data_IF_636549642035
#
_entry.id   IF_636549642035
#
_cell.length_a   1.000
_cell.length_b   1.000
_cell.length_c   1.000
_cell.angle_alpha   90.00
_cell.angle_beta   90.00
_cell.angle_gamma   90.00
#
_symmetry.space_group_name_H-M   'P 1'
#
loop_
_entity.id
_entity.type
_entity.pdbx_description
1 polymer ?
#
# COMPACT_ATOMS: atom_id res chain seq x y z
N UNK A 1 0.68 30.15 -20.54
CA UNK A 1 0.42 31.78 -19.91
C UNK A 1 0.60 32.67 -21.31
N UNK A 2 1.81 32.72 -21.37
CA UNK A 2 2.72 33.74 -22.35
C UNK A 2 1.98 33.44 -23.69
N UNK A 3 1.69 32.41 -24.24
CA UNK A 3 0.49 32.54 -25.44
C UNK A 3 -0.88 32.87 -25.53
N UNK A 4 -1.21 32.79 -24.43
CA UNK A 4 -2.53 33.62 -23.88
C UNK A 4 -2.36 34.75 -23.96
N UNK A 5 -1.62 35.22 -23.04
CA UNK A 5 -1.54 36.73 -23.11
C UNK A 5 -1.21 37.70 -24.24
N UNK A 6 -0.59 37.08 -25.34
CA UNK A 6 -0.56 37.86 -26.57
C UNK A 6 -1.58 37.18 -27.49
N UNK A 7 -1.92 36.01 -27.25
CA UNK A 7 -3.95 35.60 -28.29
C UNK A 7 -4.71 37.23 -27.63
N UNK A 8 -5.04 37.38 -26.67
CA UNK A 8 -5.94 38.65 -26.15
C UNK A 8 -5.28 39.35 -26.31
N UNK A 9 -4.16 40.05 -26.22
CA UNK A 9 -3.56 41.27 -26.87
C UNK A 9 -3.80 41.62 -28.30
N UNK A 10 -3.46 40.69 -29.38
CA UNK A 10 -3.81 40.33 -30.35
C UNK A 10 -4.87 40.63 -30.91
N UNK A 11 -5.71 40.34 -30.18
CA UNK A 11 -7.18 40.45 -30.21
C UNK A 11 -8.05 41.99 -30.08
N UNK A 12 -7.09 42.81 -29.07
CA UNK A 12 -7.52 43.97 -29.09
C UNK A 12 -7.51 44.58 -27.27
N UNK A 13 -7.43 43.16 -26.45
CA UNK A 13 -7.64 43.68 -25.42
C UNK A 13 -6.53 44.69 -24.36
N UNK A 14 -6.91 45.46 -23.83
CA UNK A 14 -5.79 46.21 -23.19
C UNK A 14 -5.28 45.14 -21.61
N UNK A 15 -3.96 45.65 -21.60
CA UNK A 15 -3.14 45.03 -20.12
C UNK A 15 -4.65 45.19 -19.06
N UNK A 16 -5.48 45.74 -18.69
CA UNK A 16 -5.64 45.66 -17.49
C UNK A 16 -7.34 44.63 -17.78
N UNK A 17 -7.75 44.50 -18.63
CA UNK A 17 -8.45 43.60 -18.80
C UNK A 17 -8.07 42.10 -18.87
N UNK A 18 -6.83 41.84 -19.82
CA UNK A 18 -5.97 40.65 -20.02
C UNK A 18 -5.75 40.39 -18.61
N UNK A 19 -5.74 40.90 -17.53
CA UNK A 19 -5.30 40.83 -16.33
C UNK A 19 -5.83 40.59 -15.70
N UNK A 20 -7.83 41.44 -15.75
CA UNK A 20 -9.07 40.77 -15.01
C UNK A 20 -9.55 39.26 -15.56
N UNK A 21 -8.89 39.20 -16.81
CA UNK A 21 -9.69 37.72 -17.55
C UNK A 21 -9.05 36.54 -16.92
N UNK A 22 -7.87 36.69 -16.60
CA UNK A 22 -6.76 35.61 -16.32
C UNK A 22 -6.67 35.81 -15.08
N UNK A 23 -6.95 35.89 -14.06
CA UNK A 23 -6.74 36.06 -12.84
C UNK A 23 -5.47 36.68 -12.53
N UNK A 24 -4.93 37.55 -13.16
CA UNK A 24 -3.11 37.80 -13.36
C UNK A 24 -2.99 39.20 -12.56
N UNK A 25 -1.77 39.61 -11.84
CA UNK A 25 -1.66 40.86 -11.56
C UNK A 25 -1.10 42.15 -12.84
N UNK A 26 -1.36 42.88 -13.01
CA UNK A 26 -1.27 44.24 -14.50
C UNK A 26 0.21 43.60 -14.63
N UNK A 27 1.71 43.90 -13.40
CA UNK A 27 2.02 43.67 -13.60
C UNK A 27 3.39 42.84 -14.46
N UNK A 28 2.49 41.40 -13.89
CA UNK A 28 2.51 40.12 -14.66
C UNK A 28 2.37 40.01 -16.23
N UNK A 29 1.12 40.81 -16.96
CA UNK A 29 0.93 40.62 -17.87
C UNK A 29 1.70 41.55 -18.55
N UNK A 30 2.38 42.45 -18.01
CA UNK A 30 3.53 43.87 -18.88
C UNK A 30 4.77 43.17 -19.07
N UNK A 31 5.08 41.68 -17.74
CA UNK A 31 6.32 41.29 -18.29
C UNK A 31 6.00 40.01 -19.12
N UNK A 32 5.37 39.54 -19.39
CA UNK A 32 5.21 38.57 -20.36
C UNK A 32 4.92 39.13 -21.81
N UNK A 33 4.29 40.46 -21.78
CA UNK A 33 4.17 41.34 -23.32
C UNK A 33 5.39 41.70 -23.96
N UNK A 34 6.52 41.90 -22.60
CA UNK A 34 7.83 42.45 -22.80
C UNK A 34 8.46 41.27 -23.41
N UNK A 35 8.40 39.97 -23.04
CA UNK A 35 9.03 38.81 -23.26
C UNK A 35 9.10 38.11 -24.90
N UNK A 36 9.89 38.11 -25.38
CA UNK A 36 9.83 36.93 -26.20
C UNK A 36 10.01 35.72 -26.86
N UNK A 37 9.49 35.15 -27.65
CA UNK A 37 9.61 33.69 -27.45
C UNK A 37 11.11 33.13 -27.35
N UNK A 38 11.71 33.69 -27.94
CA UNK A 38 13.64 33.04 -27.56
C UNK A 38 13.94 33.10 -25.74
N UNK A 39 13.20 35.00 -25.54
CA UNK A 39 13.80 34.56 -24.12
C UNK A 39 12.83 33.82 -22.81
N UNK A 40 11.64 33.20 -23.23
CA UNK A 40 10.40 32.31 -22.89
C UNK A 40 11.29 31.22 -23.38
N UNK A 41 12.04 30.50 -24.04
CA UNK A 41 12.46 29.31 -24.15
C UNK A 41 13.67 29.37 -23.74
N UNK A 42 14.60 29.90 -23.42
CA UNK A 42 15.81 30.39 -22.98
C UNK A 42 15.37 30.03 -21.29
N UNK A 43 14.56 30.73 -20.70
CA UNK A 43 13.90 30.94 -19.22
C UNK A 43 13.32 29.63 -19.07
N UNK A 44 12.82 28.71 -19.86
CA UNK A 44 11.99 27.21 -19.69
C UNK A 44 13.68 26.44 -19.75
N UNK A 45 14.13 26.31 -20.74
CA UNK A 45 15.39 25.87 -20.45
C UNK A 45 16.82 26.22 -19.20
N UNK A 46 16.70 27.48 -18.88
CA UNK A 46 17.27 27.36 -17.54
C UNK A 46 16.51 27.64 -16.17
N UNK A 47 15.49 26.83 -16.20
CA UNK A 47 15.03 26.69 -15.05
C UNK A 47 16.03 25.91 -14.42
N UNK A 48 16.80 26.85 -12.88
CA UNK A 48 17.37 26.25 -12.38
C UNK A 48 16.92 24.62 -11.79
N UNK A 49 17.76 23.54 -12.20
CA UNK A 49 17.51 22.45 -11.60
C UNK A 49 18.40 22.86 -10.42
N UNK A 50 17.56 23.39 -9.07
CA UNK A 50 17.89 22.64 -7.80
C UNK A 50 18.97 21.24 -7.48
N UNK A 51 19.13 20.80 -7.09
CA UNK A 51 19.56 19.32 -6.22
C UNK A 51 18.21 19.16 -5.28
N UNK A 52 17.35 18.09 -5.87
CA UNK A 52 16.73 17.99 -4.85
C UNK A 52 17.40 16.49 -4.17
N UNK A 53 16.82 16.43 -2.25
CA UNK A 53 17.17 16.51 -1.36
C UNK A 53 17.43 14.96 -1.44
N UNK A 54 16.49 14.41 -2.55
CA UNK A 54 16.57 12.56 -2.30
C UNK A 54 17.35 12.29 -3.83
N UNK A 55 18.03 13.41 -4.59
CA UNK A 55 19.01 13.01 -6.25
C UNK A 55 20.00 11.93 -5.60
N UNK A 56 20.31 11.94 -4.70
CA UNK A 56 22.12 11.17 -4.49
C UNK A 56 21.58 9.36 -3.96
N UNK A 57 19.99 9.37 -4.54
CA UNK A 57 19.09 7.79 -4.43
C UNK A 57 18.76 7.63 -5.39
N UNK A 58 19.17 8.54 -6.86
CA UNK A 58 18.44 7.94 -7.93
C UNK A 58 18.89 6.54 -8.38
N UNK A 59 19.65 6.15 -8.47
CA UNK A 59 20.39 4.90 -8.92
C UNK A 59 19.49 3.84 -8.10
N UNK A 60 19.50 3.94 -6.83
CA UNK A 60 19.07 2.63 -6.05
C UNK A 60 17.84 2.48 -6.52
N UNK A 61 16.61 4.14 -6.56
CA UNK A 61 15.63 3.71 -7.05
C UNK A 61 15.02 3.27 -8.38
N UNK A 62 16.13 3.69 -9.32
CA UNK A 62 16.31 3.10 -10.30
C UNK A 62 16.62 1.69 -10.66
N UNK A 63 17.41 1.39 -9.67
CA UNK A 63 17.73 -0.16 -9.79
C UNK A 63 16.50 -1.02 -8.81
N UNK A 64 15.64 -0.73 -7.88
CA UNK A 64 14.81 -1.29 -7.77
C UNK A 64 13.41 -1.44 -8.50
N UNK A 65 13.20 -0.17 -9.17
CA UNK A 65 12.09 -0.04 -9.85
C UNK A 65 12.41 -0.81 -11.40
N UNK A 66 13.58 -1.05 -12.16
CA UNK A 66 14.02 -2.35 -12.97
C UNK A 66 13.58 -3.33 -12.77
N UNK A 67 13.82 -3.92 -11.37
CA UNK A 67 13.46 -5.21 -10.90
C UNK A 67 11.95 -5.28 -10.55
N UNK A 68 11.09 -4.50 -10.32
CA UNK A 68 10.18 -4.10 -9.55
C UNK A 68 9.19 -3.47 -9.92
N UNK A 69 8.81 -3.20 -11.22
CA UNK A 69 7.98 -1.83 -11.63
C UNK A 69 6.34 -1.81 -10.50
N UNK A 70 6.23 -2.34 -10.21
CA UNK A 70 4.92 -2.45 -9.06
C UNK A 70 4.66 -1.79 -7.92
N UNK A 71 5.90 -1.82 -7.64
CA UNK A 71 5.96 -0.97 -6.36
C UNK A 71 5.56 0.03 -5.88
N UNK A 72 4.87 0.17 -4.90
CA UNK A 72 4.53 1.96 -4.67
C UNK A 72 5.32 3.05 -4.32
N UNK A 73 5.59 4.34 -4.48
CA UNK A 73 6.23 4.74 -3.46
C UNK A 73 6.49 4.68 -2.24
N UNK A 74 5.20 4.82 -0.98
CA UNK A 74 5.93 4.43 0.66
C UNK A 74 6.65 3.18 0.35
N UNK A 75 6.64 2.11 -0.48
CA UNK A 75 7.22 0.89 0.09
C UNK A 75 8.93 0.98 -0.61
N UNK A 76 8.95 1.73 -1.69
CA UNK A 76 10.29 2.33 -1.73
C UNK A 76 11.07 3.57 -1.09
N UNK A 77 10.05 3.96 -0.37
CA UNK A 77 10.60 4.92 0.81
C UNK A 77 11.14 4.14 2.13
N UNK A 78 10.28 3.14 2.46
CA UNK A 78 10.73 1.98 3.35
C UNK A 78 11.94 1.55 3.06
N UNK A 79 12.07 0.79 2.03
CA UNK A 79 13.22 0.16 1.76
C UNK A 79 14.43 1.48 1.72
N UNK A 80 14.61 2.12 1.25
CA UNK A 80 15.15 3.86 1.58
C UNK A 80 15.27 3.68 2.97
N UNK A 81 14.49 3.73 4.03
CA UNK A 81 14.92 3.92 5.01
C UNK A 81 15.97 2.65 5.72
N UNK A 82 15.59 1.63 4.99
CA UNK A 82 16.04 0.17 5.41
C UNK A 82 17.66 -0.22 5.36
N UNK A 83 18.05 0.60 3.88
CA UNK A 83 19.57 0.84 3.35
C UNK A 83 20.07 1.72 3.77
N UNK A 84 19.79 3.29 4.24
CA UNK A 84 20.30 4.35 4.08
C UNK A 84 19.61 5.36 5.72
N UNK A 85 20.81 4.71 6.56
CA UNK A 85 20.46 5.08 8.40
C UNK A 85 20.29 6.59 8.36
N UNK A 86 21.22 7.24 7.78
CA UNK A 86 21.39 8.98 6.88
C UNK A 86 20.17 9.22 6.02
N UNK A 87 19.21 8.74 6.13
CA UNK A 87 18.22 8.86 4.90
C UNK A 87 17.35 10.34 5.30
N UNK A 88 17.25 11.36 4.61
CA UNK A 88 16.68 12.79 5.27
C UNK A 88 15.56 12.48 5.67
N UNK A 89 14.65 12.81 6.63
CA UNK A 89 13.40 13.06 6.68
C UNK A 89 12.54 13.95 6.14
N UNK A 90 11.55 13.17 5.15
CA UNK A 90 10.90 13.91 3.95
C UNK A 90 9.66 13.58 4.16
N UNK A 91 8.85 14.38 3.85
CA UNK A 91 7.19 13.66 3.69
C UNK A 91 7.02 12.81 2.34
N UNK A 92 6.11 12.07 2.91
CA UNK A 92 5.23 11.08 1.58
C UNK A 92 5.46 11.67 0.59
N UNK A 93 4.75 12.83 -0.10
CA UNK A 93 4.74 13.14 -0.95
C UNK A 93 5.52 13.69 -1.85
N UNK A 94 7.30 14.21 -0.82
CA UNK A 94 8.29 14.32 -1.72
C UNK A 94 8.67 12.94 -1.98
N UNK A 95 8.48 12.24 -1.73
CA UNK A 95 9.14 10.73 -1.96
C UNK A 95 8.24 10.32 -3.10
N UNK A 96 7.09 10.32 -3.42
CA UNK A 96 5.81 10.24 -4.41
C UNK A 96 6.79 10.98 -5.81
N UNK A 97 6.96 12.64 -5.76
CA UNK A 97 7.01 13.09 -6.60
C UNK A 97 8.48 12.81 -7.15
N UNK A 98 9.50 12.30 -6.32
CA UNK A 98 11.17 11.61 -6.45
C UNK A 98 10.50 10.82 -7.26
N UNK A 99 9.95 9.40 -7.08
CA UNK A 99 9.50 8.06 -7.43
C UNK A 99 9.37 8.03 -9.26
N UNK A 100 8.19 9.07 -8.87
CA UNK A 100 7.78 9.82 -10.45
C UNK A 100 8.11 10.03 -11.26
N UNK A 101 9.05 11.05 -10.65
CA UNK A 101 10.41 11.55 -11.42
C UNK A 101 11.13 10.33 -11.97
N UNK A 102 11.88 9.82 -11.24
CA UNK A 102 12.69 8.65 -11.68
C UNK A 102 12.18 7.74 -12.60
N UNK A 103 10.41 7.47 -12.66
CA UNK A 103 9.72 6.57 -13.34
C UNK A 103 9.83 7.21 -14.60
N UNK A 104 9.57 7.99 -15.26
CA UNK A 104 9.76 8.86 -16.07
C UNK A 104 10.62 9.45 -17.12
N UNK A 105 12.00 9.91 -16.21
CA UNK A 105 13.01 9.34 -16.62
C UNK A 105 13.86 8.79 -17.67
N UNK A 106 13.14 7.07 -16.90
CA UNK A 106 14.37 6.06 -16.99
C UNK A 106 12.76 4.67 -17.60
N UNK A 107 11.82 5.24 -18.13
CA UNK A 107 10.80 4.49 -18.52
C UNK A 107 10.17 3.91 -17.61
N UNK A 108 10.25 3.58 -16.53
CA UNK A 108 9.72 2.56 -15.97
C UNK A 108 8.40 2.86 -15.33
N UNK A 109 7.54 2.43 -16.06
CA UNK A 109 6.01 3.01 -16.20
C UNK A 109 5.43 1.34 -15.36
N UNK A 110 4.45 1.81 -13.94
CA UNK A 110 3.76 1.26 -13.19
C UNK A 110 3.23 0.27 -13.79
N UNK A 111 3.38 -1.30 -13.55
CA UNK A 111 2.36 -2.23 -14.06
C UNK A 111 1.09 -2.06 -13.34
N UNK A 112 0.41 -1.93 -14.02
CA UNK A 112 -1.29 -1.69 -13.69
C UNK A 112 -1.91 -2.91 -13.16
N UNK A 113 -2.61 -2.66 -12.35
CA UNK A 113 -3.24 -3.57 -11.45
C UNK A 113 -4.95 -2.99 -11.87
N UNK A 114 -5.68 -4.23 -12.41
CA UNK A 114 -6.82 -3.91 -12.49
C UNK A 114 -8.03 -3.78 -11.69
N UNK A 115 -8.86 -2.75 -11.37
CA UNK A 115 -9.46 -2.36 -10.36
C UNK A 115 -10.68 -3.19 -10.61
N UNK A 116 -10.78 -4.07 -9.19
CA UNK A 116 -11.82 -4.65 -9.03
C UNK A 116 -13.15 -3.97 -8.42
N UNK A 117 -14.47 -3.47 -8.86
CA UNK A 117 -15.35 -2.80 -7.99
C UNK A 117 -15.81 -3.81 -6.72
N UNK A 118 -15.62 -3.67 -5.46
CA UNK A 118 -16.55 -3.98 -4.52
C UNK A 118 -17.63 -3.11 -3.73
N UNK A 119 -18.64 -3.98 -3.59
CA UNK A 119 -19.59 -3.35 -2.79
C UNK A 119 -18.98 -3.67 -1.05
N UNK A 120 -19.80 -2.34 -0.28
CA UNK A 120 -18.85 -1.94 0.77
C UNK A 120 -19.81 -2.85 1.72
N UNK A 121 -19.07 -3.60 2.40
CA UNK A 121 -20.08 -4.07 3.67
C UNK A 121 -20.39 -3.02 4.73
N UNK A 122 -21.55 -3.61 5.37
CA UNK A 122 -22.55 -2.35 6.37
C UNK A 122 -20.96 -2.37 7.52
N UNK A 123 -20.76 -1.13 8.12
CA UNK A 123 -19.79 -1.02 9.55
C UNK A 123 -20.30 -1.79 10.49
N UNK A 124 -19.31 -2.49 11.36
CA UNK A 124 -20.23 -2.81 12.20
C UNK A 124 -19.33 -2.56 12.93
N UNK A 125 -19.52 -3.12 14.94
CA UNK A 125 -19.01 -2.55 15.91
C UNK A 125 -17.52 -2.18 15.97
N UNK A 126 -16.72 -1.84 16.80
CA UNK A 126 -15.40 -1.48 16.74
C UNK A 126 -15.35 -2.76 18.00
N UNK A 127 -14.07 -3.65 17.72
CA UNK A 127 -14.39 -5.12 18.57
C UNK A 127 -14.87 -6.32 17.94
N UNK A 128 -16.25 -6.40 17.50
CA UNK A 128 -16.75 -6.94 17.26
C UNK A 128 -16.76 -7.93 16.42
N UNK A 129 -16.02 -7.76 15.45
CA UNK A 129 -15.53 -8.71 14.50
C UNK A 129 -14.22 -8.66 13.95
N UNK A 130 -13.61 -9.63 13.90
CA UNK A 130 -11.83 -9.97 12.95
C UNK A 130 -12.22 -11.24 11.96
N UNK A 131 -11.21 -10.80 10.98
CA UNK A 131 -10.90 -11.69 10.50
C UNK A 131 -9.82 -12.00 9.99
N UNK A 132 -9.47 -14.08 10.20
CA UNK A 132 -8.49 -14.11 10.27
C UNK A 132 -7.90 -15.08 8.49
N UNK A 133 -6.84 -15.43 8.50
CA UNK A 133 -6.51 -16.10 7.39
C UNK A 133 -5.42 -16.74 7.58
N UNK A 134 -4.57 -17.31 6.97
CA UNK A 134 -3.22 -18.19 7.16
C UNK A 134 -2.96 -17.92 5.17
N UNK A 135 -1.88 -17.42 5.31
CA UNK A 135 -1.38 -17.43 3.90
C UNK A 135 0.40 -17.87 3.71
N UNK A 136 0.65 -18.13 1.89
CA UNK A 136 2.38 -18.93 2.11
C UNK A 136 2.90 -17.85 0.85
N UNK A 137 4.33 -17.79 1.18
CA UNK A 137 4.45 -17.29 -0.61
C UNK A 137 5.49 -17.98 -0.39
N UNK A 138 6.56 -18.12 -1.62
CA UNK A 138 7.73 -18.26 -2.11
C UNK A 138 8.60 -17.23 -1.82
N UNK A 139 9.90 -17.20 -1.72
CA UNK A 139 10.54 -16.15 -1.45
C UNK A 139 11.81 -16.54 -2.37
N UNK A 140 13.23 -16.16 -2.63
CA UNK A 140 14.30 -16.04 -3.04
C UNK A 140 15.14 -15.64 -1.97
N UNK A 141 16.14 -16.28 -1.81
CA UNK A 141 17.22 -16.53 -0.95
C UNK A 141 18.42 -15.50 -1.53
N UNK A 142 19.27 -14.44 -1.29
CA UNK A 142 20.27 -14.61 -1.53
C UNK A 142 21.52 -15.41 -1.74
N UNK A 143 21.45 -16.66 -1.44
CA UNK A 143 21.87 -17.63 -2.28
C UNK A 143 22.13 -18.44 -3.61
N UNK A 144 20.70 -17.70 -3.85
CA UNK A 144 19.78 -18.00 -5.65
C UNK A 144 19.05 -19.72 -5.00
N UNK A 145 18.82 -19.77 -4.05
CA UNK A 145 17.40 -20.69 -3.45
C UNK A 145 16.43 -20.04 -3.54
N UNK A 146 14.98 -20.86 -3.04
CA UNK A 146 14.17 -20.52 -2.42
C UNK A 146 13.41 -21.01 -0.97
N UNK A 147 12.92 -20.04 -0.38
CA UNK A 147 12.29 -20.27 1.02
C UNK A 147 10.74 -20.29 1.10
N UNK A 148 10.27 -20.94 1.07
CA UNK A 148 8.40 -21.42 1.49
C UNK A 148 8.39 -20.50 2.99
N UNK A 149 7.82 -19.31 2.86
CA UNK A 149 7.50 -18.50 4.16
C UNK A 149 5.79 -18.83 4.46
N UNK A 150 5.90 -19.03 5.72
CA UNK A 150 4.04 -19.16 5.94
C UNK A 150 3.96 -18.20 6.82
N UNK A 151 2.26 -17.65 6.76
CA UNK A 151 1.78 -16.25 7.51
C UNK A 151 0.85 -16.38 8.31
N UNK A 152 0.26 -15.78 8.99
CA UNK A 152 -0.58 -15.52 9.78
C UNK A 152 -1.58 -14.64 10.04
N UNK A 153 -2.45 -14.14 9.73
CA UNK A 153 -3.29 -12.82 9.47
C UNK A 153 -4.32 -12.89 10.28
N UNK A 154 -4.58 -11.59 11.21
CA UNK A 154 -5.63 -11.27 11.32
C UNK A 154 -5.89 -9.33 11.25
N UNK A 155 -7.14 -9.42 11.06
CA UNK A 155 -7.45 -7.64 10.42
C UNK A 155 -8.94 -7.48 11.50
N UNK A 156 -8.78 -6.73 12.41
CA UNK A 156 -10.14 -5.81 12.99
C UNK A 156 -11.29 -5.33 12.02
N UNK A 157 -12.37 -6.09 11.88
CA UNK A 157 -13.49 -5.78 10.50
C UNK A 157 -13.77 -4.01 10.70
N UNK A 158 -13.52 -3.70 11.96
CA UNK A 158 -13.79 -1.71 11.83
C UNK A 158 -12.77 -1.05 11.72
N UNK A 159 -11.51 -1.57 12.75
CA UNK A 159 -10.50 -0.66 12.70
C UNK A 159 -9.94 -0.63 11.69
N UNK A 160 -10.05 -1.76 10.59
CA UNK A 160 -8.57 -2.05 9.91
C UNK A 160 -6.94 -2.45 10.53
N UNK A 161 -7.47 -2.15 12.01
CA UNK A 161 -5.95 -2.65 12.55
C UNK A 161 -5.74 -3.93 12.27
N UNK A 162 -4.59 -4.12 12.09
CA UNK A 162 -3.76 -5.86 11.48
C UNK A 162 -3.00 -6.03 11.82
N UNK A 163 -2.81 -7.40 12.12
CA UNK A 163 -1.28 -8.36 12.86
C UNK A 163 -1.32 -9.51 12.00
N UNK A 164 0.37 -9.64 11.42
CA UNK A 164 1.05 -10.73 10.78
C UNK A 164 2.34 -11.42 11.50
N UNK A 165 1.71 -12.42 11.84
CA UNK A 165 2.55 -13.33 11.96
C UNK A 165 3.74 -14.27 11.42
N UNK A 166 5.12 -14.45 11.05
CA UNK A 166 5.40 -15.31 9.90
C UNK A 166 6.26 -16.49 10.79
N UNK A 167 6.14 -17.87 9.94
CA UNK A 167 6.65 -18.66 10.28
C UNK A 167 7.30 -19.31 9.45
N UNK A 168 8.77 -20.31 9.17
CA UNK A 168 9.41 -20.73 8.44
C UNK A 168 8.87 -22.21 8.53
N UNK A 169 8.34 -22.54 9.17
CA UNK A 169 7.06 -23.96 9.08
C UNK A 169 5.71 -23.95 8.98
N UNK A 170 4.99 -24.74 8.42
CA UNK A 170 3.90 -24.53 8.27
C UNK A 170 2.97 -24.76 9.71
N UNK A 171 2.31 -23.99 9.72
CA UNK A 171 0.63 -23.69 10.54
C UNK A 171 0.45 -25.09 11.76
N UNK A 172 0.55 -25.21 12.64
CA UNK A 172 0.06 -26.07 13.03
C UNK A 172 -1.35 -25.42 14.00
N UNK A 173 -2.06 -26.39 15.20
CA UNK A 173 -3.07 -25.83 15.69
C UNK A 173 -3.01 -24.95 16.76
N UNK A 174 -1.52 -25.86 17.44
CA UNK A 174 -0.42 -25.16 18.68
C UNK A 174 -0.18 -23.36 18.14
N UNK A 175 0.78 -23.51 17.12
CA UNK A 175 1.16 -22.27 16.65
C UNK A 175 -0.12 -21.72 16.13
N UNK A 176 -1.05 -22.28 15.40
CA UNK A 176 -2.37 -21.16 15.61
C UNK A 176 -2.73 -20.12 16.73
N UNK A 177 -2.79 -20.96 17.82
CA UNK A 177 -3.18 -20.22 18.64
C UNK A 177 -2.26 -19.49 19.32
N UNK A 178 -0.56 -19.97 19.33
CA UNK A 178 0.30 -18.86 19.96
C UNK A 178 -0.19 -17.58 18.99
N UNK A 179 0.03 -17.72 17.25
CA UNK A 179 -0.59 -16.31 16.67
C UNK A 179 -1.61 -15.25 16.94
N UNK A 180 -2.91 -16.72 17.59
CA UNK A 180 -3.96 -15.61 18.22
C UNK A 180 -3.93 -14.92 19.18
N UNK A 181 -2.94 -15.36 20.44
CA UNK A 181 -2.57 -15.00 21.69
C UNK A 181 -1.29 -12.99 21.28
N UNK A 182 -1.08 -13.83 20.25
CA UNK A 182 0.32 -12.52 20.02
C UNK A 182 -0.70 -11.31 19.29
N UNK A 183 -1.65 -12.15 18.83
CA UNK A 183 -2.50 -10.62 18.14
C UNK A 183 -3.35 -9.85 19.17
N UNK A 184 -4.16 -10.64 20.05
CA UNK A 184 -4.74 -10.35 21.30
C UNK A 184 -4.00 -9.40 22.08
N UNK A 185 -2.58 -9.89 22.10
CA UNK A 185 -1.64 -8.89 22.92
C UNK A 185 -1.44 -7.15 21.99
N UNK A 186 -1.73 -7.45 20.93
CA UNK A 186 -0.87 -6.60 19.66
C UNK A 186 -2.12 -5.40 19.75
N UNK A 187 -3.75 -6.14 19.90
CA UNK A 187 -4.84 -5.73 19.76
C UNK A 187 -5.58 -4.56 21.35
N UNK A 188 -4.56 -5.16 21.95
CA UNK A 188 -4.95 -4.67 23.71
C UNK A 188 -6.30 -5.49 24.09
N UNK A 189 -6.73 -6.34 23.48
CA UNK A 189 -7.95 -6.78 23.60
C UNK A 189 -8.43 -7.83 22.38
N UNK A 190 -9.01 -9.01 22.55
CA UNK A 190 -9.80 -9.72 21.75
C UNK A 190 -10.80 -9.30 20.69
N UNK A 191 -11.27 -9.53 20.05
CA UNK A 191 -12.76 -9.44 18.95
C UNK A 191 -13.58 -10.66 19.70
N UNK A 192 -14.93 -9.63 19.38
CA UNK A 192 -15.83 -10.98 20.09
C UNK A 192 -16.12 -11.82 19.20
N UNK A 193 -16.50 -12.09 17.79
CA UNK A 193 -16.21 -13.18 16.98
C UNK A 193 -14.82 -12.97 15.72
N UNK A 194 -14.71 -14.12 15.43
CA UNK A 194 -13.41 -14.05 14.61
C UNK A 194 -14.12 -14.74 13.24
N UNK A 195 -14.17 -14.56 12.19
CA UNK A 195 -14.24 -14.87 10.90
C UNK A 195 -12.52 -16.09 10.05
N UNK A 196 -13.13 -17.53 10.02
CA UNK A 196 -12.22 -18.07 9.76
C UNK A 196 -12.71 -18.91 8.40
N UNK A 197 -11.66 -19.50 7.94
CA UNK A 197 -11.99 -20.28 6.38
C UNK A 197 -11.85 -21.60 7.47
N UNK A 198 -12.52 -22.50 6.53
CA UNK A 198 -12.72 -23.86 6.83
C UNK A 198 -11.31 -24.92 6.49
N UNK A 199 -9.99 -24.26 7.41
CA UNK A 199 -8.83 -25.15 7.20
C UNK A 199 -8.68 -26.25 8.46
N UNK A 200 -7.87 -27.29 7.96
CA UNK A 200 -7.66 -28.22 8.32
C UNK A 200 -6.89 -28.23 9.85
N UNK A 201 -6.17 -26.94 9.79
CA UNK A 201 -5.40 -26.29 11.00
C UNK A 201 -6.28 -26.16 12.44
N UNK A 202 -7.05 -25.52 12.18
CA UNK A 202 -8.28 -25.50 12.94
C UNK A 202 -9.43 -26.39 12.71
N UNK A 203 -9.98 -27.08 11.95
CA UNK A 203 -10.71 -28.23 11.80
C UNK A 203 -10.62 -29.23 11.94
N UNK A 204 -10.83 -30.41 12.08
CA UNK A 204 -10.76 -31.91 12.24
C UNK A 204 -11.38 -32.39 10.97
N UNK A 205 -12.60 -31.99 11.13
CA UNK A 205 -14.02 -32.53 9.86
C UNK A 205 -15.27 -31.84 9.95
N UNK A 206 -15.81 -31.79 8.56
CA UNK A 206 -17.51 -31.61 9.06
C UNK A 206 -18.07 -32.79 8.91
N UNK A 207 -19.06 -32.64 9.69
CA UNK A 207 -20.13 -33.41 10.12
C UNK A 207 -21.28 -33.08 10.16
N UNK A 208 -22.00 -33.40 8.63
CA UNK A 208 -23.35 -33.56 8.44
C UNK A 208 -23.60 -31.78 8.36
N UNK A 209 -22.80 -30.72 8.56
CA UNK A 209 -22.70 -29.37 9.17
C UNK A 209 -22.29 -29.02 10.50
N UNK A 210 -21.91 -29.66 10.53
CA UNK A 210 -21.49 -29.61 12.41
C UNK A 210 -19.98 -29.46 11.81
N UNK A 211 -19.34 -28.75 12.41
CA UNK A 211 -18.02 -28.10 12.21
C UNK A 211 -17.30 -28.73 13.56
N UNK A 212 -16.35 -29.90 13.41
CA UNK A 212 -15.62 -30.35 14.79
C UNK A 212 -13.95 -29.58 14.41
N UNK A 213 -14.22 -28.60 15.71
CA UNK A 213 -12.95 -28.22 16.11
C UNK A 213 -11.62 -29.09 16.23
N UNK A 214 -10.15 -28.55 16.34
CA UNK A 214 -9.48 -29.34 16.66
C UNK A 214 -9.11 -29.18 18.52
N UNK A 215 -8.36 -30.57 19.34
CA UNK A 215 -9.12 -30.09 20.38
C UNK A 215 -7.82 -28.90 20.95
N UNK A 216 -6.85 -28.65 20.84
CA UNK A 216 -6.27 -27.52 21.26
C UNK A 216 -7.08 -26.48 20.81
N UNK A 217 -7.47 -26.18 19.52
CA UNK A 217 -8.40 -25.06 19.23
C UNK A 217 -9.25 -24.54 19.96
N UNK A 218 -9.93 -25.68 20.26
CA UNK A 218 -11.59 -25.83 20.71
C UNK A 218 -11.23 -25.22 22.61
N UNK A 219 -10.04 -25.76 22.86
CA UNK A 219 -10.15 -25.30 24.77
C UNK A 219 -9.63 -23.94 24.40
N UNK A 220 -8.77 -23.45 23.87
CA UNK A 220 -8.57 -22.18 22.82
C UNK A 220 -9.85 -21.05 23.47
N UNK A 221 -10.86 -21.54 22.62
CA UNK A 221 -11.76 -20.58 22.37
C UNK A 221 -12.94 -20.68 23.59
N UNK A 222 -12.80 -22.22 24.26
CA UNK A 222 -13.19 -21.71 25.35
C UNK A 222 -13.06 -20.86 26.68
N UNK A 223 -11.48 -20.48 26.83
CA UNK A 223 -10.70 -19.94 27.37
C UNK A 223 -10.88 -18.65 27.18
N UNK A 224 -10.75 -18.30 25.84
CA UNK A 224 -10.83 -16.96 25.34
C UNK A 224 -12.44 -16.15 25.11
N UNK A 225 -13.05 -17.54 25.43
CA UNK A 225 -14.28 -17.01 25.33
C UNK A 225 -15.11 -16.16 24.28
N UNK A 226 -14.53 -16.47 23.11
CA UNK A 226 -14.81 -15.88 21.55
C UNK A 226 -15.75 -16.51 20.99
N UNK A 227 -16.27 -15.63 19.87
CA UNK A 227 -17.25 -16.75 19.03
C UNK A 227 -15.83 -17.46 17.60
N UNK A 228 -15.89 -18.17 16.92
CA UNK A 228 -15.31 -18.91 15.99
C UNK A 228 -16.66 -18.82 15.16
N UNK A 229 -16.50 -17.97 13.78
CA UNK A 229 -17.69 -18.45 12.46
C UNK A 229 -16.62 -18.65 11.79
N UNK A 230 -17.06 -19.88 11.11
CA UNK A 230 -16.32 -20.46 10.03
C UNK A 230 -17.45 -20.14 8.37
N UNK A 231 -17.01 -19.66 7.53
CA UNK A 231 -17.39 -18.74 6.12
C UNK A 231 -17.71 -20.70 5.42
N UNK A 232 -18.78 -19.99 4.70
CA UNK A 232 -19.34 -21.35 4.46
C UNK A 232 -18.44 -21.58 2.68
N UNK A 233 -18.29 -22.51 2.32
CA UNK A 233 -17.30 -22.97 1.25
C UNK A 233 -18.17 -21.81 -0.03
N UNK A 234 -17.07 -21.49 -0.58
CA UNK A 234 -17.50 -20.44 -1.51
C UNK A 234 -18.43 -19.29 -1.25
N UNK A 235 -18.47 -18.41 -0.03
CA UNK A 235 -18.68 -17.04 0.18
C UNK A 235 -17.57 -16.14 0.18
N UNK A 236 -17.17 -15.35 -1.06
CA UNK A 236 -16.17 -14.89 -1.02
C UNK A 236 -16.50 -13.12 -0.26
N UNK A 237 -17.65 -13.09 -0.04
CA UNK A 237 -17.87 -11.53 0.52
C UNK A 237 -17.56 -11.62 1.92
N UNK A 238 -18.02 -12.73 2.63
CA UNK A 238 -17.95 -12.56 4.03
C UNK A 238 -16.21 -12.24 4.04
N UNK A 239 -15.15 -12.46 3.22
CA UNK A 239 -13.40 -12.43 3.54
C UNK A 239 -12.83 -11.37 3.36
N UNK A 240 -13.49 -10.57 1.97
CA UNK A 240 -12.83 -9.62 1.17
C UNK A 240 -11.77 -8.61 1.93
N UNK A 241 -11.86 -8.60 3.71
CA UNK A 241 -11.06 -7.54 4.46
C UNK A 241 -9.29 -8.25 4.46
N UNK A 242 -10.04 -9.68 5.17
CA UNK A 242 -8.58 -10.36 5.27
C UNK A 242 -7.81 -10.94 3.81
N UNK A 243 -8.57 -11.09 2.56
CA UNK A 243 -7.77 -11.11 1.37
C UNK A 243 -6.93 -10.11 0.84
N UNK A 244 -7.88 -8.99 1.45
CA UNK A 244 -6.82 -7.58 0.77
C UNK A 244 -5.64 -7.14 2.22
N UNK A 245 -4.84 -7.59 3.34
CA UNK A 245 -4.72 -7.84 3.87
C UNK A 245 -3.16 -8.86 3.07
N UNK A 246 -3.84 -10.33 2.94
CA UNK A 246 -2.96 -11.29 2.82
C UNK A 246 -1.94 -10.49 1.35
N UNK A 247 -2.96 -10.19 -0.07
CA UNK A 247 -2.49 -9.33 -0.74
C UNK A 247 -1.70 -8.42 -0.34
N UNK A 248 -2.00 -7.72 0.68
CA UNK A 248 -1.15 -6.41 0.95
C UNK A 248 0.69 -7.34 1.59
N UNK A 249 0.17 -8.19 2.55
CA UNK A 249 1.26 -9.04 2.90
C UNK A 249 2.45 -9.37 1.92
N UNK A 250 1.79 -10.26 1.20
CA UNK A 250 2.45 -10.77 0.01
C UNK A 250 3.25 -9.83 -1.08
N UNK A 251 2.30 -8.85 -1.33
CA UNK A 251 2.73 -7.43 -2.94
C UNK A 251 3.62 -6.18 -1.89
N UNK A 252 3.29 -5.58 -0.84
CA UNK A 252 3.91 -4.80 0.08
C UNK A 252 5.46 -5.27 0.81
N UNK A 253 4.81 -5.89 2.12
CA UNK A 253 5.78 -6.65 2.61
C UNK A 253 6.88 -7.45 2.20
N UNK A 254 6.79 -9.04 1.33
CA UNK A 254 7.37 -9.87 1.13
C UNK A 254 8.16 -9.67 -0.64
N UNK A 255 7.38 -8.91 -1.00
CA UNK A 255 7.95 -8.62 -2.30
C UNK A 255 9.67 -7.96 -2.30
N UNK A 256 10.44 -8.27 -3.57
CA UNK A 256 11.35 -8.35 -3.07
C UNK A 256 12.31 -8.16 -2.16
N UNK A 257 11.95 -8.71 -1.03
CA UNK A 257 13.21 -9.74 0.18
C UNK A 257 13.41 -10.45 -0.34
N UNK A 258 14.46 -10.58 0.42
CA UNK A 258 14.99 -12.19 0.40
C UNK A 258 15.77 -12.77 1.41
#
# INVERSE_FOLDING_TARGET
MWYKIRELYSKGFNKTQIAFQLGLHRSTVRRYLKMDEDTLTAKLQHRRQYPRILDKYESYVCDILSRYRFLSASQIHDWMKEQYPDLPVVCGKTVYNFVETVRRKYNLDKEGLSKRVYEKMPDTPYGEYAQMDFGESRMSTDRGGFVKVYFFVMVMSRSRQKFVYFSSTPFTSALAVYAHELAFAYFKGKPRKIIYDQDKVLLVRENLGDLILTRTFRAFVNEQHFQPVFCRPADPESKGKVENVVKYVKRNFLAGRT
#
